data_IF_388535433443
#
_entry.id   IF_388535433443
#
_cell.length_a   1.000
_cell.length_b   1.000
_cell.length_c   1.000
_cell.angle_alpha   90.00
_cell.angle_beta   90.00
_cell.angle_gamma   90.00
#
_symmetry.space_group_name_H-M   'P 1'
#
loop_
_entity.id
_entity.type
_entity.pdbx_description
1 polymer ?
#
# COMPACT_ATOMS: atom_id res chain seq x y z
N UNK A 1 18.58 5.94 39.42
CA UNK A 1 18.33 4.64 38.74
C UNK A 1 17.51 4.22 37.50
N UNK A 2 17.98 4.15 36.77
CA UNK A 2 17.32 4.90 35.47
C UNK A 2 16.19 4.13 34.88
N UNK A 3 15.39 4.55 35.25
CA UNK A 3 13.65 4.14 35.00
C UNK A 3 12.83 4.94 33.43
N UNK A 4 13.85 5.71 32.56
CA UNK A 4 13.88 6.24 31.06
C UNK A 4 13.89 4.89 30.11
N UNK A 5 14.31 4.33 30.31
CA UNK A 5 14.98 3.37 29.25
C UNK A 5 14.40 2.43 29.61
N UNK A 6 13.15 1.67 30.10
CA UNK A 6 12.01 0.52 29.51
C UNK A 6 11.09 1.08 28.90
N UNK A 7 10.55 2.01 28.17
CA UNK A 7 9.53 2.53 27.69
C UNK A 7 10.16 2.64 26.59
N UNK A 8 11.25 2.74 25.88
CA UNK A 8 11.68 2.93 24.68
C UNK A 8 11.94 1.74 24.18
N UNK A 9 12.61 0.65 24.88
CA UNK A 9 11.81 -0.92 24.17
C UNK A 9 11.30 -1.45 24.10
N UNK A 10 10.12 -1.34 24.51
CA UNK A 10 8.37 -1.51 24.68
C UNK A 10 7.99 -1.37 23.40
N UNK A 11 8.04 0.40 22.84
CA UNK A 11 7.64 0.68 21.48
C UNK A 11 8.27 -0.06 20.56
N UNK A 12 9.44 -0.22 20.62
CA UNK A 12 10.44 -0.79 19.63
C UNK A 12 9.66 -2.46 19.38
N UNK A 13 9.49 -2.91 20.64
CA UNK A 13 9.20 -4.65 20.56
C UNK A 13 7.27 -4.53 20.15
N UNK A 14 6.84 -3.20 20.28
CA UNK A 14 5.24 -3.19 19.29
C UNK A 14 5.00 -3.34 17.78
N UNK A 15 6.41 -2.06 17.20
CA UNK A 15 6.91 -2.35 16.16
C UNK A 15 7.09 -3.53 15.19
N UNK A 16 7.79 -4.83 15.88
CA UNK A 16 7.93 -5.80 15.28
C UNK A 16 6.52 -6.88 15.55
N UNK A 17 5.91 -6.68 16.23
CA UNK A 17 4.59 -7.78 16.69
C UNK A 17 3.54 -7.08 15.51
N UNK A 18 3.53 -5.87 15.31
CA UNK A 18 3.08 -5.45 13.85
C UNK A 18 3.67 -6.59 12.65
N UNK A 19 2.45 -7.61 12.83
CA UNK A 19 2.59 -8.77 11.10
C UNK A 19 2.87 -7.95 10.37
N UNK A 20 4.09 -8.64 9.66
CA UNK A 20 3.98 -7.98 8.12
C UNK A 20 2.43 -8.58 7.77
N UNK A 21 1.83 -7.62 8.07
CA UNK A 21 0.52 -7.53 6.86
C UNK A 21 0.97 -8.65 6.00
N UNK A 22 0.32 -9.87 5.41
CA UNK A 22 0.77 -9.63 4.41
C UNK A 22 -0.11 -9.20 3.46
N UNK A 23 0.62 -8.20 2.52
CA UNK A 23 0.87 -8.00 1.52
C UNK A 23 0.65 -8.89 0.77
N UNK A 24 -0.21 -8.92 0.35
CA UNK A 24 -0.65 -9.84 -1.39
C UNK A 24 0.28 -8.92 -2.26
N UNK A 25 1.89 -9.99 -2.14
CA UNK A 25 2.17 -9.23 -3.01
C UNK A 25 2.34 -10.06 -4.26
N UNK A 26 2.09 -8.55 -5.61
CA UNK A 26 1.65 -8.90 -6.65
C UNK A 26 2.42 -10.43 -7.66
N UNK A 27 2.40 -11.59 -7.50
CA UNK A 27 3.12 -12.22 -8.32
C UNK A 27 4.06 -11.43 -9.41
N UNK A 28 5.20 -12.10 -9.69
CA UNK A 28 6.22 -11.22 -10.82
C UNK A 28 5.49 -11.26 -12.03
N UNK A 29 5.23 -10.58 -12.70
CA UNK A 29 4.55 -10.18 -14.35
C UNK A 29 3.23 -10.23 -14.17
N UNK A 30 2.86 -10.27 -12.79
CA UNK A 30 1.18 -9.98 -12.95
C UNK A 30 0.81 -8.35 -13.03
N UNK A 31 -0.28 -8.50 -13.15
CA UNK A 31 -1.37 -6.96 -13.18
C UNK A 31 -2.57 -7.14 -12.33
N UNK A 32 -2.83 -6.59 -11.46
CA UNK A 32 -4.13 -6.41 -11.03
C UNK A 32 -5.04 -4.91 -11.21
N UNK A 33 -5.98 -4.80 -11.19
CA UNK A 33 -7.10 -3.98 -10.97
C UNK A 33 -7.96 -3.60 -9.75
N UNK A 34 -7.36 -3.02 -9.23
CA UNK A 34 -8.27 -2.52 -7.58
C UNK A 34 -9.21 -1.58 -7.60
N UNK A 35 -10.46 -1.31 -7.12
CA UNK A 35 -11.70 -0.49 -7.22
C UNK A 35 -11.94 0.03 -5.63
N UNK A 36 -11.39 1.39 -5.51
CA UNK A 36 -11.83 2.00 -4.20
C UNK A 36 -12.93 2.44 -4.35
N UNK A 37 -13.93 2.38 -3.23
CA UNK A 37 -14.99 3.11 -3.92
C UNK A 37 -15.12 4.62 -2.92
N UNK A 38 -14.84 5.63 -3.85
CA UNK A 38 -14.92 7.01 -3.17
C UNK A 38 -16.16 8.26 -3.75
N UNK A 39 -16.40 8.40 -2.51
CA UNK A 39 -17.77 9.30 -2.52
C UNK A 39 -17.86 10.56 -3.20
N UNK A 40 -16.62 10.72 -3.18
CA UNK A 40 -16.50 12.10 -4.20
C UNK A 40 -15.10 11.60 -4.80
N UNK A 41 -14.74 11.01 -6.04
CA UNK A 41 -13.56 10.91 -6.69
C UNK A 41 -12.58 12.25 -7.14
N UNK A 42 -11.46 12.34 -6.53
CA UNK A 42 -10.90 12.94 -6.78
C UNK A 42 -9.46 12.29 -7.43
N UNK A 43 -9.38 12.53 -8.82
CA UNK A 43 -8.12 12.42 -10.02
C UNK A 43 -6.96 12.15 -9.13
N UNK A 44 -6.83 13.34 -8.09
CA UNK A 44 -5.23 13.74 -7.44
C UNK A 44 -5.54 12.71 -6.31
N UNK A 45 -6.50 12.82 -5.51
CA UNK A 45 -6.69 11.65 -4.16
C UNK A 45 -6.70 10.02 -4.81
N UNK A 46 -7.36 9.95 -5.80
CA UNK A 46 -7.29 8.98 -6.54
C UNK A 46 -5.79 8.30 -6.87
N UNK A 47 -4.85 9.13 -7.75
CA UNK A 47 -3.42 8.66 -8.50
C UNK A 47 -2.88 8.35 -6.99
N UNK A 48 -2.90 9.43 -5.80
CA UNK A 48 -2.04 9.24 -4.48
C UNK A 48 -2.08 7.96 -3.95
N UNK A 49 -3.46 7.64 -3.42
CA UNK A 49 -3.80 6.42 -3.33
C UNK A 49 -3.30 5.05 -3.84
N UNK A 50 -3.64 5.34 -5.05
CA UNK A 50 -3.21 3.84 -5.88
C UNK A 50 -1.41 3.79 -6.01
N UNK A 51 -0.32 5.08 -5.91
CA UNK A 51 0.28 5.00 -5.94
C UNK A 51 0.67 4.28 -4.61
N UNK A 52 0.14 4.53 -3.63
CA UNK A 52 1.04 3.96 -1.87
C UNK A 52 0.18 2.43 -2.25
N UNK A 53 -1.15 2.34 -2.49
CA UNK A 53 -1.76 0.67 -2.93
C UNK A 53 -0.25 0.24 -3.78
N UNK A 54 0.09 1.00 -4.96
CA UNK A 54 1.14 -0.02 -5.87
C UNK A 54 2.64 -0.38 -5.06
N UNK A 55 3.01 0.77 -4.21
CA UNK A 55 3.87 0.48 -3.46
C UNK A 55 4.01 -0.31 -2.44
N UNK A 56 2.39 -0.87 -1.55
CA UNK A 56 2.54 -1.54 -1.14
C UNK A 56 1.91 -2.75 -0.94
N UNK A 57 1.91 -3.34 -2.38
CA UNK A 57 2.01 -4.88 -3.10
C UNK A 57 3.42 -4.91 -3.77
N UNK A 58 4.59 -3.95 -3.69
CA UNK A 58 5.75 -4.12 -4.21
C UNK A 58 5.26 -3.88 -6.02
N UNK A 59 4.52 -3.03 -6.45
CA UNK A 59 4.29 -3.05 -7.68
C UNK A 59 4.66 -1.56 -8.05
N UNK A 60 4.56 -1.25 -9.55
CA UNK A 60 4.23 0.36 -9.77
C UNK A 60 2.52 0.46 -10.20
N UNK A 61 1.89 1.61 -10.17
CA UNK A 61 0.69 2.09 -10.91
C UNK A 61 0.96 2.16 -12.41
N UNK A 62 -0.04 1.36 -13.21
CA UNK A 62 0.30 1.70 -14.18
C UNK A 62 -0.40 2.95 -15.00
N UNK A 63 -1.73 2.35 -14.53
CA UNK A 63 -2.95 3.66 -14.86
C UNK A 63 -3.59 3.65 -13.80
N UNK A 64 -4.82 5.06 -13.65
CA UNK A 64 -5.85 5.13 -12.89
C UNK A 64 -7.10 5.80 -13.41
N UNK A 65 -7.98 5.76 -13.47
CA UNK A 65 -9.44 5.36 -13.52
C UNK A 65 -10.22 6.36 -12.56
N UNK A 66 -10.91 7.78 -12.50
CA UNK A 66 -11.75 8.28 -11.98
C UNK A 66 -13.19 8.45 -12.12
N UNK A 67 -14.11 7.32 -11.70
CA UNK A 67 -15.17 7.92 -11.80
C UNK A 67 -15.99 8.32 -10.82
N UNK A 68 -17.51 8.27 -11.11
CA UNK A 68 -18.22 9.58 -10.58
C UNK A 68 -18.12 8.97 -8.83
N UNK A 69 -17.87 7.65 -8.58
CA UNK A 69 -18.12 6.81 -6.99
C UNK A 69 -16.77 5.98 -7.08
N UNK A 70 -16.12 5.88 -8.28
CA UNK A 70 -14.80 4.60 -7.65
C UNK A 70 -13.33 5.05 -8.46
N UNK A 71 -12.17 4.75 -7.61
CA UNK A 71 -11.23 5.13 -8.33
C UNK A 71 -10.65 3.78 -8.37
N UNK A 72 -10.41 3.82 -9.44
CA UNK A 72 -9.56 2.11 -10.38
C UNK A 72 -8.18 2.49 -10.51
N UNK A 73 -7.28 1.49 -9.68
CA UNK A 73 -5.97 1.56 -10.11
C UNK A 73 -5.76 0.13 -10.70
N UNK A 74 -4.86 0.43 -12.16
CA UNK A 74 -4.17 -0.64 -12.55
C UNK A 74 -2.68 -0.47 -11.87
N UNK A 75 -2.61 -1.68 -11.34
CA UNK A 75 -0.77 -1.98 -10.34
C UNK A 75 -0.66 -3.08 -11.22
N UNK A 76 0.97 -3.04 -11.76
CA UNK A 76 1.60 -4.39 -12.26
C UNK A 76 2.54 -4.91 -10.95
N UNK A 77 2.66 -5.70 -10.92
CA UNK A 77 4.13 -6.17 -10.29
C UNK A 77 5.48 -5.45 -10.98
N UNK A 78 6.06 -5.05 -10.17
CA UNK A 78 7.70 -4.84 -10.32
C UNK A 78 8.35 -6.26 -11.00
N UNK A 79 9.39 -6.15 -11.63
CA UNK A 79 9.77 -7.71 -12.09
C UNK A 79 11.20 -7.58 -11.80
N UNK A 80 11.17 -7.15 -10.51
CA UNK A 80 12.51 -7.27 -9.88
C UNK A 80 12.32 -8.39 -9.12
N UNK A 81 12.73 -9.64 -9.75
CA UNK A 81 12.68 -10.98 -9.11
C UNK A 81 13.29 -12.01 -10.21
N UNK A 82 14.73 -12.08 -10.42
CA UNK A 82 15.34 -13.07 -10.97
C UNK A 82 16.62 -12.95 -10.34
#
# INVERSE_FOLDING_TARGET
>A
MDGRSAHVCFLLALLLLGNPTSADELDPGTCTTEIDPLDRCSKTLCKWNCELVAMRRGGHLTSYECGDRECKCSICASSIGA
#
